data_IF_100739036413
#
_entry.id   IF_100739036413
#
_cell.length_a   1.000
_cell.length_b   1.000
_cell.length_c   1.000
_cell.angle_alpha   90.00
_cell.angle_beta   90.00
_cell.angle_gamma   90.00
#
_symmetry.space_group_name_H-M   'P 1'
#
loop_
_entity.id
_entity.type
_entity.pdbx_description
1 polymer ?
#
# COMPACT_ATOMS: atom_id res chain seq x y z
N UNK A 1 -8.39 -4.59 4.26
CA UNK A 1 -7.48 -4.25 2.85
C UNK A 1 -7.52 -6.18 2.74
N UNK A 2 -8.04 -7.19 1.53
CA UNK A 2 -7.75 -8.25 1.62
C UNK A 2 -7.10 -8.10 0.42
N UNK A 3 -7.16 -10.00 -0.47
CA UNK A 3 -6.33 -10.36 -1.59
C UNK A 3 -6.37 -9.46 -2.50
N UNK A 4 -7.64 -8.79 -3.25
CA UNK A 4 -6.92 -8.02 -4.77
C UNK A 4 -6.71 -6.44 -4.06
N UNK A 5 -7.52 -5.76 -3.45
CA UNK A 5 -6.12 -4.74 -3.37
C UNK A 5 -4.57 -4.68 -2.57
N UNK A 6 -4.58 -5.83 -1.97
CA UNK A 6 -3.15 -5.97 -1.71
C UNK A 6 -2.30 -6.40 -2.92
N UNK A 7 -2.54 -7.43 -3.79
CA UNK A 7 -2.03 -7.71 -5.04
C UNK A 7 -2.15 -6.36 -6.04
N UNK A 8 -3.30 -5.26 -6.13
CA UNK A 8 -3.06 -3.74 -6.74
C UNK A 8 -1.82 -3.15 -6.29
N UNK A 9 -1.75 -3.07 -4.91
CA UNK A 9 -1.05 -2.17 -4.00
C UNK A 9 0.74 -2.96 -4.82
N UNK A 10 0.98 -4.07 -4.42
CA UNK A 10 2.28 -4.85 -5.09
C UNK A 10 2.61 -4.49 -6.16
N UNK A 11 1.82 -4.97 -7.28
CA UNK A 11 1.61 -4.08 -8.65
C UNK A 11 2.40 -2.84 -8.92
N UNK A 12 1.46 -1.90 -8.02
CA UNK A 12 1.96 -0.61 -8.14
C UNK A 12 3.59 -0.19 -7.43
N UNK A 13 3.84 -0.68 -6.46
CA UNK A 13 5.15 -0.91 -5.97
C UNK A 13 5.89 -1.23 -7.12
N UNK A 14 5.39 -2.02 -7.54
CA UNK A 14 6.62 -3.10 -8.69
C UNK A 14 7.49 -2.05 -9.47
N UNK A 15 7.03 -1.10 -9.58
CA UNK A 15 8.23 0.10 -10.43
C UNK A 15 9.05 1.15 -9.79
N UNK A 16 8.39 0.98 -8.27
CA UNK A 16 9.18 1.97 -7.49
C UNK A 16 11.03 1.21 -7.67
N UNK A 17 11.58 2.68 -7.50
CA UNK A 17 13.14 2.52 -7.47
C UNK A 17 13.47 2.21 -6.17
N UNK A 18 12.78 2.12 -4.79
CA UNK A 18 13.02 1.84 -3.89
C UNK A 18 12.35 1.44 -2.83
N UNK A 19 12.65 0.51 -1.65
CA UNK A 19 11.21 -0.06 -0.87
C UNK A 19 10.01 0.76 -0.14
N UNK A 20 9.04 0.31 -0.56
CA UNK A 20 7.69 1.07 -0.20
C UNK A 20 7.29 0.46 1.41
N UNK A 21 7.05 1.04 2.43
CA UNK A 21 6.01 0.76 3.11
C UNK A 21 4.78 0.97 4.06
N UNK A 22 3.93 -0.07 4.05
CA UNK A 22 2.73 0.50 4.66
C UNK A 22 2.76 0.09 6.08
N UNK A 23 2.67 1.15 6.58
CA UNK A 23 2.01 1.37 8.11
C UNK A 23 0.93 1.52 8.36
N UNK A 24 0.72 0.46 9.66
CA UNK A 24 -0.53 0.56 10.43
C UNK A 24 -0.18 0.08 11.75
N UNK A 25 -1.26 0.59 12.71
CA UNK A 25 -0.83 0.78 14.04
C UNK A 25 0.20 0.19 14.72
N UNK A 26 1.59 -0.67 15.14
CA UNK A 26 2.67 -0.91 15.41
C UNK A 26 3.12 -1.81 14.77
N UNK A 27 2.55 -2.15 13.38
CA UNK A 27 3.33 -2.74 12.15
C UNK A 27 3.64 -2.43 10.87
N UNK A 28 4.50 -2.59 10.38
CA UNK A 28 5.18 -2.35 9.22
C UNK A 28 5.51 -3.36 8.37
N UNK A 29 4.98 -3.14 6.83
CA UNK A 29 4.97 -4.29 6.33
C UNK A 29 5.66 -3.59 4.61
N UNK A 30 6.03 -4.50 4.10
CA UNK A 30 6.53 -4.25 2.50
C UNK A 30 5.68 -3.99 1.76
N UNK A 31 5.57 -2.95 0.98
CA UNK A 31 4.23 -2.55 -0.04
C UNK A 31 4.85 -3.32 -0.94
N UNK A 32 5.52 -4.30 -1.29
CA UNK A 32 5.80 -5.25 -2.65
C UNK A 32 5.33 -6.50 -2.32
N UNK A 33 5.25 -6.38 -0.79
CA UNK A 33 4.29 -8.65 -0.53
C UNK A 33 3.37 -8.41 -0.79
N UNK A 34 2.45 -9.12 -1.51
CA UNK A 34 0.94 -9.28 -0.98
C UNK A 34 1.02 -9.66 0.40
N UNK A 35 1.90 -10.62 0.63
CA UNK A 35 0.90 -11.67 2.34
C UNK A 35 2.09 -10.94 3.20
N UNK A 36 2.52 -9.78 2.86
CA UNK A 36 2.42 -8.94 4.11
C UNK A 36 1.80 -7.58 4.87
N UNK A 37 1.77 -7.59 3.39
CA UNK A 37 0.25 -6.56 3.31
C UNK A 37 -1.39 -7.17 3.82
N UNK A 38 -1.48 -8.57 3.81
CA UNK A 38 -2.38 -8.81 3.95
C UNK A 38 -2.09 -9.63 6.09
N UNK A 39 -1.27 -9.69 6.27
CA UNK A 39 -0.19 -9.76 7.41
C UNK A 39 -1.28 -8.25 8.29
N UNK A 40 -0.80 -7.83 7.55
CA UNK A 40 -1.57 -6.13 8.31
C UNK A 40 -2.43 -5.79 9.11
N UNK A 41 -3.44 -6.77 8.56
CA UNK A 41 -4.94 -6.86 9.06
C UNK A 41 -5.95 -5.77 9.61
N UNK A 42 -5.45 -4.36 8.38
CA UNK A 42 -5.99 -3.52 8.45
C UNK A 42 -7.44 -3.81 7.81
N UNK A 43 -8.38 -3.12 8.46
CA UNK A 43 -10.06 -3.01 8.39
C UNK A 43 -9.84 -2.06 8.19
N UNK A 44 -11.65 -1.89 7.68
CA UNK A 44 -12.30 -0.62 7.63
C UNK A 44 -12.41 0.20 8.39
N UNK A 45 -11.67 1.53 8.15
CA UNK A 45 -11.69 2.39 9.20
C UNK A 45 -9.88 2.04 9.66
N UNK A 46 -9.14 1.57 9.27
CA UNK A 46 -7.99 1.28 9.93
C UNK A 46 -7.19 2.49 9.06
N UNK A 47 -6.48 3.40 10.02
CA UNK A 47 -5.71 4.46 9.36
C UNK A 47 -4.41 3.63 8.92
N UNK A 48 -3.71 4.50 8.07
CA UNK A 48 -2.60 3.50 7.58
C UNK A 48 -1.97 4.82 6.85
N UNK A 49 -0.17 4.69 7.05
CA UNK A 49 0.52 5.65 6.48
C UNK A 49 1.75 4.66 5.38
N UNK A 50 1.86 5.30 4.26
CA UNK A 50 2.66 5.14 3.27
C UNK A 50 4.03 6.00 3.67
N UNK A 51 5.02 5.39 3.33
CA UNK A 51 6.48 5.66 3.32
C UNK A 51 7.18 5.35 2.09
N UNK A 52 7.69 5.76 1.41
CA UNK A 52 8.99 5.82 0.43
C UNK A 52 10.32 6.06 0.90
N UNK A 53 11.60 5.53 0.52
CA UNK A 53 12.76 5.47 1.04
C UNK A 53 13.45 7.08 -0.29
N UNK A 54 13.09 7.09 -1.38
CA UNK A 54 13.35 7.63 -2.51
C UNK A 54 12.01 8.58 -2.96
N UNK A 55 12.65 10.20 -2.83
CA UNK A 55 11.44 10.74 -3.50
C UNK A 55 10.92 10.93 -5.18
N UNK A 56 11.89 10.21 -6.06
CA UNK A 56 11.88 9.19 -7.14
C UNK A 56 10.34 8.73 -7.09
N UNK A 57 9.86 8.47 -5.86
CA UNK A 57 8.71 7.33 -5.99
C UNK A 57 7.72 7.73 -5.42
N UNK A 58 7.88 9.32 -5.58
CA UNK A 58 6.17 10.07 -4.84
C UNK A 58 5.57 10.03 -5.70
N UNK A 59 5.56 9.59 -7.07
CA UNK A 59 4.26 9.19 -8.02
C UNK A 59 3.66 7.81 -7.55
N UNK A 60 3.99 7.13 -6.52
CA UNK A 60 3.47 6.13 -6.39
C UNK A 60 2.44 6.09 -5.40
N UNK A 61 2.37 7.00 -4.44
CA UNK A 61 2.20 7.45 -3.33
C UNK A 61 1.33 8.26 -3.56
N UNK A 62 0.87 9.11 -4.72
CA UNK A 62 -0.11 9.19 -5.59
C UNK A 62 -0.85 8.56 -6.06
N UNK A 63 -1.05 7.55 -6.60
CA UNK A 63 -1.25 6.10 -7.27
C UNK A 63 -1.96 5.49 -6.70
N UNK A 64 -1.26 4.60 -5.33
CA UNK A 64 -1.66 4.40 -4.16
C UNK A 64 -3.37 5.64 -3.32
N UNK A 65 -2.64 6.29 -3.51
CA UNK A 65 -3.52 7.53 -2.54
C UNK A 65 -5.02 7.78 -3.54
N UNK A 66 -4.94 8.05 -4.48
CA UNK A 66 -6.52 7.44 -5.71
C UNK A 66 -6.84 6.51 -5.54
N UNK A 67 -6.00 5.14 -5.20
CA UNK A 67 -6.94 3.70 -5.27
C UNK A 67 -7.23 3.95 -3.98
N UNK A 68 -6.93 4.17 -3.05
CA UNK A 68 -7.36 4.12 -1.63
C UNK A 68 -9.11 5.07 -1.74
N UNK A 69 -9.30 6.54 -2.34
CA UNK A 69 -9.82 7.59 -2.50
C UNK A 69 -10.95 6.67 -3.82
N UNK A 70 -10.35 6.01 -3.96
CA UNK A 70 -11.57 5.23 -5.40
C UNK A 70 -12.09 4.08 -5.13
N UNK A 71 -12.13 3.96 -2.87
CA UNK A 71 -12.32 2.40 -2.87
C UNK A 71 -12.08 1.01 -2.81
N UNK A 72 -10.70 1.33 -3.40
CA UNK A 72 -9.95 -0.21 -4.28
C UNK A 72 -10.57 -0.31 -5.49
N UNK A 73 -11.37 0.56 -6.17
CA UNK A 73 -11.97 0.27 -7.50
C UNK A 73 -13.27 -1.10 -7.29
N UNK A 74 -14.12 -1.20 -5.85
CA UNK A 74 -15.23 -2.29 -5.86
C UNK A 74 -16.15 -1.15 -5.56
N UNK A 75 -17.06 -1.41 -5.46
CA UNK A 75 -18.48 -1.49 -5.53
C UNK A 75 -18.84 -2.34 -4.26
#
# INVERSE_FOLDING_TARGET
MHARPASKIAQMVDSAHSDVWICANSTKVDAASVIDILTLGAVKGTKVVIEIENQEDEMILDQIFDFFEAGFGEK
#
